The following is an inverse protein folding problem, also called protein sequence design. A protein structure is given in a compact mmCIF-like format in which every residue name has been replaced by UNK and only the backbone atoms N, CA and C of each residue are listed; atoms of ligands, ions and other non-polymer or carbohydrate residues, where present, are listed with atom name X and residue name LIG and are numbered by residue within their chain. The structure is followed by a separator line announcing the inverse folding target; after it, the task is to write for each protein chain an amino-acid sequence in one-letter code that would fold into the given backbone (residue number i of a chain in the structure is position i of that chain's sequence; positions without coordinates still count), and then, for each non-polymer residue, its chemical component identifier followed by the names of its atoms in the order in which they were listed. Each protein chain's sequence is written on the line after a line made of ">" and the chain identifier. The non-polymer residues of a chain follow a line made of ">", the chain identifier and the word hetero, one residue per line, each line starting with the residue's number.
data_IF_294922820370
#
_entry.id   IF_294922820370
#
_cell.length_a   1.000
_cell.length_b   1.000
_cell.length_c   1.000
_cell.angle_alpha   90.00
_cell.angle_beta   90.00
_cell.angle_gamma   90.00
#
_symmetry.space_group_name_H-M   'P 1'
#
loop_
_entity.id
_entity.type
_entity.pdbx_description
1 polymer ?
#
# COMPACT_ATOMS: atom_id res chain seq x y z
N UNK A 1 6.80 -19.24 3.33
CA UNK A 1 6.11 -18.20 3.61
C UNK A 1 7.02 -16.99 2.58
N UNK A 2 6.40 -16.80 1.49
CA UNK A 2 6.88 -16.52 0.18
C UNK A 2 6.22 -14.57 0.57
N UNK A 3 7.21 -13.83 0.89
CA UNK A 3 7.42 -12.46 1.25
C UNK A 3 7.44 -11.82 -0.33
N UNK A 4 6.47 -11.24 -1.52
CA UNK A 4 6.71 -10.84 -1.91
C UNK A 4 6.91 -9.21 -2.31
N UNK A 5 8.50 -9.08 -2.20
CA UNK A 5 9.10 -7.90 -2.45
C UNK A 5 8.50 -7.68 -3.48
N UNK A 6 7.49 -6.53 -3.83
CA UNK A 6 6.91 -5.64 -5.17
C UNK A 6 8.25 -4.97 -5.48
N UNK A 7 9.37 -4.87 -6.14
CA UNK A 7 10.16 -4.46 -6.83
C UNK A 7 9.70 -3.37 -7.92
N UNK A 8 9.61 -1.70 -7.89
CA UNK A 8 9.13 -1.02 -9.00
C UNK A 8 10.18 -1.08 -10.20
N UNK A 9 9.57 -1.40 -10.70
CA UNK A 9 10.58 -0.60 -11.97
C UNK A 9 10.82 0.92 -12.22
N UNK A 10 11.67 1.07 -12.26
CA UNK A 10 11.64 2.62 -12.08
C UNK A 10 11.34 2.96 -13.39
N UNK A 11 9.86 3.92 -13.43
CA UNK A 11 9.50 4.86 -14.53
C UNK A 11 11.20 5.48 -14.78
N UNK A 12 11.29 6.14 -16.32
CA UNK A 12 12.50 6.84 -16.50
C UNK A 12 11.75 8.17 -16.09
N UNK A 13 11.15 8.82 -15.15
CA UNK A 13 11.52 10.38 -15.11
C UNK A 13 12.89 10.67 -14.61
N UNK A 14 13.53 10.85 -15.51
CA UNK A 14 14.48 11.84 -15.43
C UNK A 14 14.08 12.91 -14.62
N UNK A 15 14.05 12.87 -13.23
CA UNK A 15 14.54 14.13 -12.27
C UNK A 15 15.77 14.06 -12.11
N UNK A 16 16.15 15.27 -12.76
CA UNK A 16 17.82 15.76 -12.81
C UNK A 16 17.07 16.26 -11.49
N UNK A 17 18.03 16.17 -10.05
CA UNK A 17 18.49 17.02 -8.98
C UNK A 17 18.85 18.26 -10.32
N UNK A 18 17.72 19.75 -10.05
CA UNK A 18 18.06 20.37 -10.79
C UNK A 18 19.45 21.60 -10.17
N UNK A 19 20.42 21.37 -10.41
CA UNK A 19 21.88 22.44 -10.07
C UNK A 19 21.82 23.60 -10.07
N UNK A 20 20.38 24.26 -10.39
CA UNK A 20 20.16 25.12 -10.14
C UNK A 20 19.63 26.32 -9.05
N UNK A 21 19.74 25.43 -7.94
CA UNK A 21 19.42 25.78 -6.58
C UNK A 21 20.88 26.10 -6.17
N UNK A 22 22.16 26.98 -6.50
CA UNK A 22 23.49 26.77 -5.57
C UNK A 22 22.99 26.94 -4.11
N UNK A 23 23.41 26.08 -3.06
CA UNK A 23 23.25 25.94 -1.62
C UNK A 23 22.59 25.91 -0.63
N UNK A 24 21.69 24.46 -1.51
CA UNK A 24 21.03 23.85 -0.76
C UNK A 24 21.23 22.53 -0.98
N UNK A 25 21.67 21.72 -0.33
CA UNK A 25 22.04 20.02 -0.08
C UNK A 25 21.14 19.13 0.06
N UNK A 26 19.98 20.19 0.46
CA UNK A 26 19.18 19.52 0.95
C UNK A 26 17.53 19.12 -0.01
N UNK A 27 17.73 19.65 -1.13
CA UNK A 27 16.94 19.99 -2.76
C UNK A 27 16.67 18.95 -3.29
N UNK A 28 17.34 17.46 -2.91
CA UNK A 28 17.47 16.67 -4.07
C UNK A 28 16.47 15.05 -3.13
N UNK A 29 15.67 14.77 -3.95
CA UNK A 29 14.99 13.73 -3.96
C UNK A 29 16.34 12.47 -3.37
N UNK A 30 16.44 11.82 -2.42
CA UNK A 30 17.11 10.61 -2.25
C UNK A 30 17.40 9.69 -3.07
N UNK A 31 18.16 9.81 -4.81
CA UNK A 31 17.65 8.48 -5.29
C UNK A 31 18.01 7.36 -5.45
N UNK A 32 17.48 6.39 -5.66
CA UNK A 32 17.88 4.70 -5.42
C UNK A 32 19.60 4.62 -6.17
N UNK A 33 20.40 3.80 -5.31
CA UNK A 33 21.72 3.90 -6.47
C UNK A 33 22.83 4.52 -6.20
N UNK A 34 22.50 5.73 -5.82
CA UNK A 34 23.60 6.54 -5.39
C UNK A 34 24.17 6.81 -3.55
N UNK A 35 25.38 7.59 -4.18
CA UNK A 35 26.10 7.52 -2.89
C UNK A 35 25.91 9.16 -2.58
N UNK A 36 25.01 9.57 -1.48
CA UNK A 36 24.20 11.08 -1.26
C UNK A 36 25.65 11.73 -0.58
N UNK A 37 26.88 11.15 -0.55
CA UNK A 37 27.82 12.07 0.15
C UNK A 37 28.65 12.69 -0.98
N UNK A 38 29.09 11.65 -1.86
CA UNK A 38 30.00 11.94 -3.21
C UNK A 38 29.28 12.05 -4.23
N UNK A 39 27.93 12.30 -4.37
CA UNK A 39 26.87 12.80 -5.46
C UNK A 39 27.48 11.41 -7.00
N UNK A 40 28.03 10.03 -6.40
CA UNK A 40 28.25 9.34 -7.39
C UNK A 40 27.11 8.03 -7.05
N UNK A 41 26.97 7.28 -8.57
CA UNK A 41 25.85 6.66 -9.30
C UNK A 41 26.48 5.19 -8.45
N UNK A 42 26.03 4.45 -8.22
CA UNK A 42 26.66 3.07 -7.39
C UNK A 42 26.35 1.83 -8.29
N UNK A 43 27.46 1.64 -8.41
CA UNK A 43 27.83 0.24 -9.45
C UNK A 43 27.23 -1.02 -9.10
N UNK A 44 26.29 -1.04 -8.34
CA UNK A 44 25.64 -2.60 -7.67
C UNK A 44 24.77 -3.15 -8.64
N UNK A 45 24.97 -4.49 -8.76
CA UNK A 45 24.02 -5.19 -9.64
C UNK A 45 22.54 -5.31 -9.48
N UNK A 46 22.13 -4.99 -8.51
CA UNK A 46 20.45 -4.46 -8.21
C UNK A 46 20.19 -3.30 -8.54
N UNK A 47 20.98 -2.37 -9.09
CA UNK A 47 20.92 -1.03 -9.39
C UNK A 47 20.95 -1.07 -11.16
N UNK A 48 21.09 -2.38 -11.60
CA UNK A 48 20.89 -2.40 -13.37
C UNK A 48 19.73 -2.81 -13.21
N UNK A 49 18.59 -1.65 -13.96
CA UNK A 49 17.49 -1.83 -14.72
C UNK A 49 17.46 -3.08 -15.93
N UNK A 50 18.34 -3.80 -16.33
CA UNK A 50 18.54 -4.95 -17.68
C UNK A 50 17.66 -5.72 -16.67
N UNK A 51 18.56 -5.95 -15.32
CA UNK A 51 17.86 -6.99 -14.63
C UNK A 51 17.02 -6.97 -14.54
N UNK A 52 15.77 -8.48 -14.16
CA UNK A 52 15.12 -8.88 -13.61
C UNK A 52 14.99 -8.65 -12.17
N UNK A 53 13.64 -8.11 -11.71
CA UNK A 53 13.34 -7.71 -10.31
C UNK A 53 13.65 -9.03 -9.11
N UNK A 54 14.34 -9.99 -9.58
CA UNK A 54 14.02 -11.51 -9.00
C UNK A 54 15.62 -10.95 -8.68
N UNK A 55 16.79 -11.32 -10.01
CA UNK A 55 18.18 -11.21 -10.17
C UNK A 55 18.23 -9.91 -8.65
N UNK A 56 17.66 -8.68 -9.11
CA UNK A 56 18.39 -7.94 -8.28
C UNK A 56 18.01 -7.72 -6.57
N UNK A 57 16.81 -8.24 -6.85
CA UNK A 57 16.43 -8.54 -5.11
C UNK A 57 17.28 -9.89 -4.33
N UNK A 58 17.84 -10.08 -5.19
CA UNK A 58 18.76 -11.26 -4.35
C UNK A 58 19.94 -10.69 -4.25
N UNK A 59 20.43 -9.58 -5.15
CA UNK A 59 21.54 -8.76 -4.99
C UNK A 59 21.84 -8.16 -3.53
N UNK A 60 20.44 -7.53 -3.71
CA UNK A 60 20.02 -6.48 -2.08
C UNK A 60 20.16 -7.61 -0.76
N UNK A 61 19.43 -8.51 -1.10
CA UNK A 61 19.63 -9.57 0.16
C UNK A 61 20.70 -10.15 0.27
N UNK A 62 21.49 -10.21 -0.35
CA UNK A 62 23.00 -10.65 -0.32
C UNK A 62 24.17 -9.99 0.58
N UNK A 63 23.33 -8.00 -0.04
CA UNK A 63 24.23 -7.36 0.53
C UNK A 63 24.14 -6.90 1.91
N UNK A 64 22.91 -7.11 2.36
CA UNK A 64 22.16 -6.49 3.88
C UNK A 64 22.69 -7.40 4.71
N UNK A 65 23.08 -6.33 5.95
CA UNK A 65 23.18 -7.42 7.03
C UNK A 65 21.75 -7.76 8.00
N UNK A 66 21.90 -8.78 8.74
CA UNK A 66 20.73 -9.05 9.87
C UNK A 66 19.87 -8.21 9.91
N UNK A 67 20.36 -6.88 11.03
CA UNK A 67 19.97 -5.94 11.15
C UNK A 67 19.41 -4.82 10.48
N UNK A 68 19.78 -4.63 8.99
CA UNK A 68 18.98 -3.94 7.92
C UNK A 68 18.01 -4.37 7.10
N UNK A 69 18.30 -5.79 7.12
CA UNK A 69 16.90 -6.79 7.03
C UNK A 69 15.63 -6.51 8.01
N UNK A 70 16.29 -6.97 9.59
CA UNK A 70 15.27 -6.46 10.11
C UNK A 70 14.85 -5.00 10.07
N UNK A 71 15.36 -3.66 9.62
CA UNK A 71 14.82 -2.77 9.60
C UNK A 71 13.77 -2.18 8.24
N UNK A 72 14.05 -3.09 7.25
CA UNK A 72 13.43 -3.34 6.09
C UNK A 72 11.99 -4.02 6.15
N UNK A 73 11.72 -4.61 7.18
CA UNK A 73 10.75 -5.29 7.65
C UNK A 73 9.24 -4.78 8.43
N UNK A 74 9.67 -3.53 8.17
CA UNK A 74 7.82 -2.90 8.83
C UNK A 74 7.26 -2.73 7.88
N UNK A 75 6.03 -2.75 8.21
CA UNK A 75 4.85 -2.20 7.49
C UNK A 75 4.61 -0.93 7.04
N UNK A 76 5.32 0.19 7.68
CA UNK A 76 4.75 1.31 6.94
C UNK A 76 6.10 1.96 6.53
N UNK A 77 7.25 2.34 7.31
CA UNK A 77 8.05 3.03 7.07
C UNK A 77 9.45 2.30 7.06
N UNK A 78 10.38 1.94 5.72
CA UNK A 78 11.71 1.94 6.04
C UNK A 78 12.52 2.62 6.18
N UNK A 79 13.37 2.42 6.93
CA UNK A 79 15.02 3.07 6.99
C UNK A 79 15.91 3.04 5.84
N UNK A 80 16.56 4.51 5.39
CA UNK A 80 17.52 4.17 4.50
C UNK A 80 18.40 3.16 4.87
N UNK A 81 19.18 2.80 3.72
CA UNK A 81 20.43 2.19 4.01
C UNK A 81 21.82 2.58 3.05
N UNK A 82 22.25 3.82 3.66
CA UNK A 82 22.89 4.85 3.14
C UNK A 82 23.77 4.13 1.80
N UNK A 83 24.68 3.35 2.60
CA UNK A 83 26.09 2.48 2.06
C UNK A 83 25.92 1.85 0.68
N UNK A 84 24.47 1.38 0.51
CA UNK A 84 23.64 0.91 -0.40
C UNK A 84 23.17 1.68 -1.67
N UNK A 85 23.00 3.00 -1.05
CA UNK A 85 21.84 4.00 -1.67
C UNK A 85 20.49 4.23 -1.96
N UNK A 86 19.94 2.69 -0.86
CA UNK A 86 18.50 2.89 -0.25
C UNK A 86 17.80 3.28 -0.16
N UNK A 87 17.51 4.31 -0.11
CA UNK A 87 16.55 5.49 0.08
C UNK A 87 15.52 4.97 1.28
N UNK A 88 14.94 5.84 2.16
CA UNK A 88 14.01 5.48 3.28
C UNK A 88 12.70 5.26 1.92
N UNK A 89 11.84 4.39 3.16
CA UNK A 89 10.60 3.77 1.57
C UNK A 89 9.20 3.90 2.58
N UNK A 90 8.29 4.51 2.13
CA UNK A 90 7.01 4.40 2.73
C UNK A 90 6.05 3.68 2.00
N UNK A 91 5.90 2.11 2.15
CA UNK A 91 5.23 1.13 1.88
C UNK A 91 3.65 1.67 1.52
N UNK A 92 2.95 1.79 2.26
CA UNK A 92 1.57 1.99 2.16
C UNK A 92 0.44 3.58 3.20
N UNK A 93 -0.33 3.21 2.90
CA UNK A 93 -1.69 4.18 3.31
C UNK A 93 -2.75 3.50 2.87
N UNK A 94 -3.99 3.32 3.92
CA UNK A 94 -5.34 2.99 3.88
C UNK A 94 -6.13 4.28 3.09
N UNK A 95 -6.96 3.70 1.65
CA UNK A 95 -7.57 4.15 1.11
C UNK A 95 -8.64 3.45 0.90
N UNK A 96 -9.70 3.36 2.04
CA UNK A 96 -11.07 2.77 2.16
C UNK A 96 -11.74 3.68 1.20
N UNK A 97 -12.03 4.70 1.61
CA UNK A 97 -13.06 6.19 0.99
C UNK A 97 -12.13 6.95 0.68
N UNK A 98 -10.86 6.79 0.16
CA UNK A 98 -10.09 7.90 -0.17
C UNK A 98 -8.68 7.87 0.57
N UNK A 99 -7.83 8.36 -0.09
CA UNK A 99 -6.18 8.35 0.30
C UNK A 99 -6.21 9.17 1.89
N UNK A 100 -6.09 7.85 2.87
CA UNK A 100 -5.38 8.79 4.22
C UNK A 100 -4.52 9.48 3.91
N UNK A 101 -4.25 10.45 4.45
CA UNK A 101 -3.25 11.85 4.18
C UNK A 101 -3.55 12.73 5.05
N UNK A 102 -2.49 13.01 6.30
CA UNK A 102 -2.35 14.49 6.97
C UNK A 102 -3.00 15.62 5.50
N UNK A 103 -4.13 16.59 6.45
CA UNK A 103 -3.89 17.71 5.25
C UNK A 103 -3.17 18.88 5.89
N UNK A 104 -2.69 18.81 4.80
CA UNK A 104 -1.85 20.36 4.73
C UNK A 104 -2.72 21.10 3.95
N UNK A 105 -1.66 21.81 2.84
CA UNK A 105 -2.07 22.62 2.02
C UNK A 105 -2.91 22.13 1.21
N UNK A 106 -2.97 20.47 1.04
CA UNK A 106 -4.13 20.22 -0.08
C UNK A 106 -4.65 18.24 0.51
N UNK A 107 -5.76 17.98 0.29
CA UNK A 107 -5.60 17.36 0.88
C UNK A 107 -6.81 16.11 -0.14
N UNK A 108 -6.52 14.96 0.32
CA UNK A 108 -7.06 13.68 -0.78
C UNK A 108 -8.68 13.67 -0.34
N UNK A 109 -9.02 13.79 -1.90
CA UNK A 109 -10.76 13.62 -2.02
C UNK A 109 -11.17 12.70 -1.22
N UNK A 110 -12.56 12.85 -0.46
CA UNK A 110 -13.00 12.02 0.49
C UNK A 110 -14.51 11.54 -0.33
N UNK A 111 -14.10 10.49 -0.92
CA UNK A 111 -15.38 9.87 -1.29
C UNK A 111 -16.44 8.87 -0.39
N UNK A 112 -17.73 8.71 -0.66
CA UNK A 112 -18.43 7.96 0.13
C UNK A 112 -18.05 6.71 1.14
N UNK A 113 -18.79 6.96 2.34
CA UNK A 113 -18.65 4.97 2.79
C UNK A 113 -18.61 4.26 2.28
N UNK A 114 -17.99 3.08 2.59
CA UNK A 114 -18.23 1.88 1.32
C UNK A 114 -19.12 1.07 1.47
N UNK A 115 -20.07 1.09 2.69
CA UNK A 115 -21.51 0.57 2.94
C UNK A 115 -22.41 1.29 1.63
N UNK A 116 -22.03 2.75 1.66
CA UNK A 116 -22.97 3.75 0.61
C UNK A 116 -22.68 3.26 -0.77
N UNK A 117 -20.85 2.90 -1.14
CA UNK A 117 -20.55 2.74 -2.63
C UNK A 117 -21.22 1.38 -2.56
N UNK A 118 -21.29 -0.18 -1.64
CA UNK A 118 -21.89 -0.78 -2.13
C UNK A 118 -23.17 -0.85 -2.50
N UNK A 119 -24.18 -0.08 -1.61
CA UNK A 119 -25.72 0.28 -1.97
C UNK A 119 -25.80 0.11 -2.94
N UNK A 120 -25.04 0.94 -3.95
CA UNK A 120 -25.11 1.33 -5.16
C UNK A 120 -25.18 -0.06 -6.21
N UNK A 121 -24.94 -1.34 -5.85
CA UNK A 121 -24.93 -2.36 -7.06
C UNK A 121 -24.18 -2.15 -8.22
N UNK A 122 -23.54 -1.47 -8.56
CA UNK A 122 -22.96 -0.78 -9.37
C UNK A 122 -21.34 -0.69 -9.46
N UNK A 123 -20.99 -1.83 -10.26
CA UNK A 123 -19.30 -2.34 -10.51
C UNK A 123 -18.77 -0.84 -10.97
N UNK A 124 -19.57 -1.09 -11.91
CA UNK A 124 -18.24 0.14 -13.21
C UNK A 124 -18.46 1.02 -12.48
N UNK A 125 -19.59 1.77 -11.37
CA UNK A 125 -18.93 3.10 -10.55
C UNK A 125 -17.80 2.71 -9.16
N UNK A 126 -17.87 1.58 -8.85
CA UNK A 126 -16.44 1.08 -7.91
C UNK A 126 -15.29 1.10 -8.64
N UNK A 127 -15.05 0.62 -9.69
CA UNK A 127 -13.85 0.68 -10.68
C UNK A 127 -13.27 2.33 -10.85
N UNK A 128 -14.22 2.64 -11.23
CA UNK A 128 -14.34 3.88 -11.53
C UNK A 128 -13.70 5.48 -10.39
N UNK A 129 -14.02 4.84 -9.43
CA UNK A 129 -13.82 5.06 -7.51
C UNK A 129 -12.60 4.95 -7.40
N UNK A 130 -12.31 3.50 -7.76
CA UNK A 130 -11.01 3.13 -7.49
C UNK A 130 -9.83 3.75 -8.37
N UNK A 131 -10.20 3.84 -9.75
CA UNK A 131 -8.90 4.29 -10.23
C UNK A 131 -9.33 6.12 -10.09
N UNK A 132 -9.77 6.43 -9.55
CA UNK A 132 -9.38 7.83 -9.10
C UNK A 132 -8.80 8.22 -8.15
N UNK A 133 -8.99 7.40 -6.66
CA UNK A 133 -8.31 7.33 -5.87
C UNK A 133 -7.07 6.87 -6.10
N UNK A 134 -6.66 5.81 -7.34
CA UNK A 134 -5.41 5.78 -7.62
C UNK A 134 -4.13 6.77 -8.22
N UNK A 135 -5.09 7.40 -9.00
CA UNK A 135 -4.53 8.57 -9.70
C UNK A 135 -4.29 9.28 -8.71
N UNK A 136 -4.51 9.98 -7.78
CA UNK A 136 -4.68 10.87 -6.17
C UNK A 136 -3.73 10.56 -5.90
N UNK A 137 -3.58 9.24 -4.90
CA UNK A 137 -2.71 8.81 -4.55
C UNK A 137 -1.15 8.88 -5.43
N UNK A 138 -1.45 8.54 -6.57
CA UNK A 138 -0.05 8.50 -6.89
C UNK A 138 0.55 10.08 -7.64
N UNK A 139 -0.41 10.92 -7.79
CA UNK A 139 -0.51 12.52 -7.50
C UNK A 139 0.45 12.97 -6.63
N UNK A 140 -0.04 12.62 -5.20
CA UNK A 140 -0.27 12.81 -4.02
C UNK A 140 1.40 12.59 -3.48
N UNK A 141 1.96 11.18 -4.10
CA UNK A 141 3.30 10.65 -3.90
C UNK A 141 4.30 10.92 -4.41
N UNK A 142 3.73 11.58 -5.93
CA UNK A 142 4.57 12.29 -6.27
C UNK A 142 5.07 13.78 -6.03
N UNK A 143 3.99 14.47 -5.84
CA UNK A 143 4.13 15.73 -5.04
C UNK A 143 4.70 15.62 -3.17
N UNK A 144 4.45 15.11 -2.60
CA UNK A 144 5.41 14.37 -1.59
C UNK A 144 6.68 14.65 -1.76
N UNK A 145 7.35 13.44 -2.92
CA UNK A 145 8.38 13.05 -3.35
C UNK A 145 9.44 14.69 -3.63
N UNK A 146 8.28 15.86 -4.00
CA UNK A 146 8.70 17.10 -4.61
C UNK A 146 8.84 17.76 -3.21
N UNK A 147 8.15 18.13 -2.72
CA UNK A 147 8.01 18.90 -1.73
C UNK A 147 8.77 18.94 0.06
N UNK A 148 9.22 17.54 0.05
CA UNK A 148 9.47 17.00 1.42
C UNK A 148 10.75 18.06 1.40
N UNK A 149 11.57 18.57 0.73
CA UNK A 149 12.66 19.83 0.38
C UNK A 149 11.83 20.98 0.95
N UNK A 150 10.73 21.49 1.05
CA UNK A 150 10.02 22.66 1.03
C UNK A 150 9.48 23.14 2.13
N UNK A 151 9.30 21.77 3.20
CA UNK A 151 8.50 22.30 4.23
C UNK A 151 9.47 22.04 5.80
N UNK A 152 10.86 22.28 5.46
CA UNK A 152 11.59 22.28 7.07
C UNK A 152 11.08 23.24 8.02
N UNK A 153 9.97 24.33 7.55
CA UNK A 153 9.88 25.40 8.47
C UNK A 153 8.26 25.13 9.20
N UNK A 154 7.83 24.42 8.95
CA UNK A 154 5.77 24.46 9.13
C UNK A 154 5.68 23.45 10.09
N UNK A 155 5.57 24.21 11.66
CA UNK A 155 5.69 23.86 13.09
C UNK A 155 4.12 23.73 12.93
N UNK A 156 3.48 22.68 12.66
CA UNK A 156 1.57 22.38 13.01
C UNK A 156 2.09 21.12 13.53
N UNK A 157 1.27 21.11 14.63
CA UNK A 157 1.23 20.12 15.65
C UNK A 157 0.45 18.95 15.67
N UNK A 158 1.01 17.88 14.18
CA UNK A 158 0.23 16.73 13.78
C UNK A 158 1.31 15.78 14.48
N UNK A 159 0.45 14.56 14.93
CA UNK A 159 1.25 13.79 15.51
C UNK A 159 1.95 12.62 14.42
N UNK A 160 1.77 13.06 13.23
CA UNK A 160 2.13 12.46 12.60
C UNK A 160 4.09 13.29 11.39
N UNK A 161 4.65 12.65 11.93
CA UNK A 161 6.05 13.08 11.05
C UNK A 161 5.53 14.00 9.76
N UNK A 162 6.29 14.79 9.57
CA UNK A 162 6.19 16.11 8.69
C UNK A 162 6.44 15.45 7.17
N UNK A 163 7.27 14.18 7.35
CA UNK A 163 7.93 13.55 6.38
C UNK A 163 7.20 11.96 5.66
N UNK A 164 6.08 11.79 6.64
CA UNK A 164 5.53 10.78 6.19
C UNK A 164 5.30 10.29 4.54
N UNK A 165 5.95 10.39 3.65
CA UNK A 165 5.55 10.31 2.05
C UNK A 165 4.69 9.27 2.01
N UNK A 166 3.54 9.42 1.32
CA UNK A 166 2.61 8.91 0.85
C UNK A 166 3.36 7.29 0.07
N UNK A 167 3.18 5.92 0.21
CA UNK A 167 3.11 4.83 0.06
C UNK A 167 2.38 4.67 -1.28
N UNK A 168 2.48 3.59 -2.50
CA UNK A 168 1.60 2.92 -3.48
C UNK A 168 1.10 1.87 -3.32
N UNK A 169 1.10 0.98 -1.80
CA UNK A 169 -0.01 0.18 -1.38
C UNK A 169 -1.05 0.48 -0.79
N UNK A 170 -1.72 0.02 -1.14
CA UNK A 170 -2.98 0.46 -0.64
C UNK A 170 -3.86 -0.55 0.41
N UNK A 171 -3.55 0.25 1.51
CA UNK A 171 -4.33 -0.74 2.47
C UNK A 171 -6.27 -1.00 2.56
N UNK A 172 -6.69 -1.44 1.33
CA UNK A 172 -8.32 -1.58 0.90
C UNK A 172 -8.27 -2.37 -0.48
N UNK A 173 -9.69 -2.71 -0.20
CA UNK A 173 -10.81 -2.47 0.10
C UNK A 173 -10.52 -3.50 1.69
N UNK A 174 -11.31 -3.17 2.81
CA UNK A 174 -11.66 -4.07 3.28
C UNK A 174 -13.19 -4.97 3.30
N UNK A 175 -12.97 -6.30 2.50
CA UNK A 175 -13.69 -7.61 2.08
C UNK A 175 -14.01 -8.14 3.29
N UNK A 176 -13.96 -8.28 4.38
CA UNK A 176 -14.77 -8.83 5.58
C UNK A 176 -15.95 -8.63 5.64
N UNK A 177 -16.75 -9.28 6.48
CA UNK A 177 -17.98 -9.39 6.26
C UNK A 177 -18.80 -8.52 7.32
N UNK A 178 -19.65 -7.79 7.83
CA UNK A 178 -20.63 -7.30 8.60
C UNK A 178 -21.83 -8.13 9.30
N UNK A 179 -21.00 -9.17 9.84
CA UNK A 179 -21.84 -9.95 10.54
C UNK A 179 -22.79 -9.36 12.02
N UNK A 180 -21.69 -8.55 12.74
CA UNK A 180 -22.21 -8.52 14.19
C UNK A 180 -22.24 -6.71 13.90
N UNK A 181 -23.82 -6.08 13.47
CA UNK A 181 -23.68 -4.93 13.96
C UNK A 181 -22.87 -3.86 14.98
N UNK A 182 -22.35 -4.40 16.12
CA UNK A 182 -21.51 -3.72 17.14
C UNK A 182 -20.04 -3.91 16.83
N UNK A 183 -19.80 -4.56 15.74
CA UNK A 183 -18.26 -4.40 15.26
C UNK A 183 -17.79 -3.49 14.75
N UNK A 184 -16.74 -2.40 15.81
CA UNK A 184 -16.45 -1.13 15.12
C UNK A 184 -16.16 -0.67 13.88
N UNK A 185 -15.57 -1.68 13.03
CA UNK A 185 -15.33 -1.47 12.05
C UNK A 185 -16.18 -1.50 10.47
N UNK A 186 -17.52 -1.90 10.85
CA UNK A 186 -18.70 -2.28 9.77
C UNK A 186 -18.36 -1.09 8.83
N UNK A 187 -18.26 0.25 9.39
CA UNK A 187 -18.04 1.29 8.34
C UNK A 187 -17.25 1.43 7.20
N UNK A 188 -16.18 0.19 7.49
CA UNK A 188 -15.30 0.23 6.39
C UNK A 188 -15.86 -0.96 5.26
N UNK A 189 -16.50 -1.71 6.04
CA UNK A 189 -17.00 -2.75 4.77
C UNK A 189 -18.06 -2.44 3.78
N UNK A 190 -18.53 -2.97 2.94
CA UNK A 190 -19.76 -2.70 1.98
C UNK A 190 -20.81 -3.13 2.25
N UNK A 191 -20.67 -4.72 2.55
CA UNK A 191 -21.92 -5.48 2.16
C UNK A 191 -21.38 -6.60 3.58
N UNK A 192 -22.66 -7.34 3.57
CA UNK A 192 -22.51 -8.67 4.37
C UNK A 192 -22.72 -9.65 3.45
N UNK A 193 -23.05 -9.63 2.05
CA UNK A 193 -23.01 -10.81 1.24
C UNK A 193 -21.61 -11.30 0.38
N UNK A 194 -21.14 -12.01 0.80
CA UNK A 194 -19.62 -12.76 0.76
C UNK A 194 -19.65 -12.67 -0.93
N UNK A 195 -20.74 -12.76 -1.60
CA UNK A 195 -20.49 -12.92 -3.12
C UNK A 195 -20.77 -11.32 -3.85
N UNK A 196 -21.63 -10.08 -3.42
CA UNK A 196 -21.36 -9.08 -3.15
C UNK A 196 -19.73 -8.61 -3.40
N UNK A 197 -19.75 -8.59 -1.60
CA UNK A 197 -18.36 -8.10 -1.91
C UNK A 197 -16.75 -8.95 -2.35
N UNK A 198 -17.06 -10.18 -2.68
CA UNK A 198 -16.05 -9.89 -4.38
C UNK A 198 -16.17 -9.85 -5.39
N UNK A 199 -16.99 -8.97 -5.64
CA UNK A 199 -17.30 -8.71 -6.95
C UNK A 199 -16.88 -7.09 -6.98
N UNK A 200 -17.63 -6.44 -5.70
CA UNK A 200 -16.76 -5.32 -4.90
C UNK A 200 -15.23 -5.49 -5.13
N UNK A 201 -14.85 -5.84 -4.34
CA UNK A 201 -13.54 -6.44 -4.40
C UNK A 201 -12.46 -6.65 -5.75
N UNK A 202 -12.86 -6.95 -6.12
CA UNK A 202 -12.18 -7.53 -7.66
C UNK A 202 -12.58 -5.99 -8.49
N UNK A 203 -13.64 -5.55 -8.72
CA UNK A 203 -13.70 -4.07 -9.46
C UNK A 203 -12.96 -2.85 -8.46
N UNK A 204 -12.68 -3.41 -7.42
CA UNK A 204 -11.95 -2.32 -6.89
C UNK A 204 -10.35 -2.49 -6.85
N UNK A 205 -10.03 -3.84 -6.92
CA UNK A 205 -8.52 -4.23 -7.46
C UNK A 205 -8.27 -3.64 -8.88
N UNK A 206 -9.06 -4.16 -9.71
CA UNK A 206 -9.26 -3.66 -11.24
C UNK A 206 -8.92 -2.22 -11.53
N UNK A 207 -10.17 -1.20 -10.93
CA UNK A 207 -9.83 -0.38 -11.10
C UNK A 207 -8.64 0.90 -10.24
N UNK A 208 -8.44 0.51 -9.30
CA UNK A 208 -7.29 1.03 -8.50
C UNK A 208 -5.79 0.70 -9.39
N UNK A 209 -5.53 -0.18 -9.56
CA UNK A 209 -4.38 -1.16 -9.92
C UNK A 209 -3.92 -1.14 -11.58
N UNK A 210 -5.05 -0.54 -12.37
CA UNK A 210 -5.24 0.01 -13.86
C UNK A 210 -4.25 0.89 -14.01
N UNK A 211 -3.06 0.65 -14.52
CA UNK A 211 -2.06 1.73 -15.19
C UNK A 211 -2.57 2.26 -15.97
N UNK A 212 -1.61 3.45 -16.83
CA UNK A 212 -2.30 4.28 -17.88
C UNK A 212 -1.64 2.87 -18.91
N UNK A 213 -2.78 3.33 -19.95
CA UNK A 213 -2.96 2.33 -21.75
C UNK A 213 -2.71 1.13 -21.05
N UNK A 214 -3.15 0.49 -20.56
CA UNK A 214 -3.17 -0.67 -20.10
C UNK A 214 -1.54 -1.38 -19.62
N UNK A 215 -1.26 -0.63 -20.05
CA UNK A 215 0.67 -0.92 -19.25
C UNK A 215 0.79 -2.19 -18.18
N UNK A 216 1.32 -2.55 -18.13
CA UNK A 216 2.32 -3.44 -17.13
C UNK A 216 2.59 -2.84 -16.02
N UNK A 217 2.31 -1.42 -15.57
CA UNK A 217 2.78 -0.78 -14.44
C UNK A 217 1.62 0.06 -13.96
N UNK A 218 1.54 -1.10 -12.05
CA UNK A 218 0.13 -0.50 -11.79
C UNK A 218 0.68 0.81 -11.25
N UNK A 219 -1.16 1.28 -11.17
CA UNK A 219 -0.70 3.03 -10.39
C UNK A 219 -0.36 2.67 -9.01
N UNK A 220 -0.88 1.53 -8.63
CA UNK A 220 -0.37 1.26 -7.07
C UNK A 220 -0.98 0.02 -7.03
N UNK A 221 -0.72 -0.65 -5.47
CA UNK A 221 -1.22 -2.13 -5.07
C UNK A 221 -1.98 -1.82 -4.27
N UNK A 222 -2.83 -2.99 -4.61
CA UNK A 222 -3.92 -3.22 -3.79
C UNK A 222 -3.24 -4.25 -2.31
N UNK A 223 -3.65 -3.92 -1.51
CA UNK A 223 -3.86 -4.76 -0.25
C UNK A 223 -4.80 -5.04 0.04
N UNK A 224 -5.63 -6.20 0.27
CA UNK A 224 -7.12 -6.80 0.59
C UNK A 224 -6.86 -7.05 1.63
N UNK A 225 -8.24 -6.60 2.85
CA UNK A 225 -7.65 -6.54 4.06
C UNK A 225 -9.39 -7.38 4.69
N UNK A 226 -9.23 -7.94 5.90
CA UNK A 226 -8.55 -8.64 6.99
C UNK A 226 -8.49 -10.31 6.80
N UNK A 227 -7.24 -10.85 6.57
CA UNK A 227 -7.42 -12.43 6.01
C UNK A 227 -7.31 -13.09 7.44
N UNK A 228 -8.30 -13.58 7.83
CA UNK A 228 -9.46 -13.94 7.79
C UNK A 228 -10.18 -13.66 8.34
N UNK A 229 -11.95 -14.15 8.70
CA UNK A 229 -12.17 -14.15 9.62
C UNK A 229 -12.25 -12.79 10.91
N UNK A 230 -11.95 -11.43 10.55
CA UNK A 230 -11.73 -10.70 11.45
C UNK A 230 -13.20 -9.91 11.24
N UNK A 231 -14.50 -9.91 12.33
CA UNK A 231 -15.44 -9.20 12.61
C UNK A 231 -15.98 -9.04 13.70
N UNK A 232 -14.56 -8.60 14.50
CA UNK A 232 -15.19 -8.01 16.31
C UNK A 232 -13.59 -7.52 16.19
N UNK A 233 -13.95 -6.49 17.21
CA UNK A 233 -13.27 -5.19 17.57
C UNK A 233 -12.86 -5.47 18.64
N UNK A 234 -13.34 -6.01 20.01
CA UNK A 234 -12.50 -5.84 21.13
C UNK A 234 -11.95 -7.41 21.68
N UNK A 235 -10.71 -6.89 22.30
CA UNK A 235 -9.86 -7.59 22.26
C UNK A 235 -9.56 -7.89 20.81
N UNK A 236 -9.31 -7.70 19.35
CA UNK A 236 -8.86 -7.69 18.51
C UNK A 236 -8.01 -8.30 18.33
N UNK A 237 -6.17 -8.38 18.97
CA UNK A 237 -5.31 -8.70 18.87
C UNK A 237 -5.18 -10.36 19.82
N UNK A 238 -5.92 -10.65 20.63
CA UNK A 238 -5.82 -11.31 21.89
C UNK A 238 -7.28 -12.85 20.86
N UNK A 239 -8.20 -12.04 20.02
CA UNK A 239 -9.27 -12.95 19.42
C UNK A 239 -9.04 -14.21 18.75
N UNK A 240 -9.91 -15.28 18.88
CA UNK A 240 -9.72 -16.23 17.95
C UNK A 240 -11.17 -16.34 17.75
N UNK A 241 -11.08 -16.79 16.18
CA UNK A 241 -12.54 -16.52 15.17
C UNK A 241 -12.58 -18.43 14.81
N UNK A 242 -13.32 -18.83 15.97
CA UNK A 242 -13.91 -20.57 15.68
C UNK A 242 -14.68 -20.37 14.46
N UNK A 243 -14.33 -21.19 13.30
CA UNK A 243 -14.70 -21.26 12.16
C UNK A 243 -15.11 -22.14 11.62
N UNK A 244 -16.16 -22.63 11.30
CA UNK A 244 -16.26 -24.38 11.18
C UNK A 244 -15.30 -24.51 9.54
N UNK A 245 -15.03 -25.48 8.97
CA UNK A 245 -14.50 -25.45 7.32
C UNK A 245 -15.52 -25.06 6.45
N UNK A 246 -17.45 -25.52 6.78
CA UNK A 246 -18.43 -24.98 5.80
C UNK A 246 -18.08 -23.53 5.75
N UNK A 247 -17.94 -22.88 7.00
CA UNK A 247 -18.21 -21.22 7.15
C UNK A 247 -17.40 -20.95 6.60
N UNK A 248 -15.72 -21.22 6.38
CA UNK A 248 -14.69 -20.51 6.11
C UNK A 248 -14.78 -20.59 4.38
N UNK A 249 -15.22 -21.86 4.17
CA UNK A 249 -15.35 -21.67 2.68
C UNK A 249 -16.77 -20.94 1.83
N UNK A 250 -17.87 -21.30 2.96
CA UNK A 250 -18.94 -20.30 1.81
C UNK A 250 -19.00 -18.93 2.24
N UNK A 251 -18.43 -18.18 3.23
CA UNK A 251 -18.49 -17.15 3.71
C UNK A 251 -17.56 -16.36 3.91
N UNK A 252 -16.27 -16.75 4.43
CA UNK A 252 -15.42 -15.84 4.65
C UNK A 252 -14.53 -16.01 3.30
N UNK A 253 -14.28 -16.45 2.54
CA UNK A 253 -12.69 -17.05 2.02
C UNK A 253 -13.59 -16.53 0.19
N UNK A 254 -14.72 -16.44 0.04
CA UNK A 254 -14.74 -16.16 -1.47
C UNK A 254 -14.50 -14.95 -2.11
N UNK A 255 -14.65 -13.91 -1.19
CA UNK A 255 -14.65 -12.41 -1.90
C UNK A 255 -12.87 -12.52 -1.42
N UNK A 256 -12.17 -12.75 -1.09
CA UNK A 256 -10.80 -12.91 -1.42
C UNK A 256 -10.27 -13.83 -2.33
N UNK A 257 -11.02 -14.94 -2.67
CA UNK A 257 -10.88 -15.45 -4.22
C UNK A 257 -11.69 -14.79 -5.13
N UNK A 258 -12.30 -14.10 -4.81
CA UNK A 258 -13.01 -13.27 -6.34
C UNK A 258 -11.78 -12.02 -6.51
N UNK A 259 -11.54 -11.10 -5.77
CA UNK A 259 -10.51 -10.29 -5.52
C UNK A 259 -9.30 -10.42 -6.10
N UNK A 260 -8.47 -11.79 -5.73
CA UNK A 260 -7.57 -12.60 -6.28
C UNK A 260 -7.80 -12.85 -7.64
N UNK A 261 -8.39 -13.84 -7.96
CA UNK A 261 -8.36 -14.24 -9.24
C UNK A 261 -9.04 -13.69 -10.10
N UNK A 262 -10.24 -12.56 -10.23
CA UNK A 262 -10.44 -12.27 -11.14
C UNK A 262 -10.11 -10.51 -10.85
N UNK A 263 -9.77 -9.45 -9.62
CA UNK A 263 -9.63 -8.25 -9.37
C UNK A 263 -8.05 -8.37 -9.94
N UNK A 264 -7.11 -9.26 -9.71
CA UNK A 264 -5.87 -9.55 -9.70
C UNK A 264 -5.48 -9.01 -8.26
N UNK A 265 -5.89 -8.46 -7.47
CA UNK A 265 -5.42 -8.05 -6.24
C UNK A 265 -3.92 -8.65 -6.22
N UNK A 266 -2.94 -7.49 -5.51
CA UNK A 266 -1.42 -7.61 -5.71
C UNK A 266 -0.81 -8.03 -4.12
N UNK A 267 -1.86 -7.70 -3.08
CA UNK A 267 -1.29 -7.80 -1.62
C UNK A 267 -2.88 -8.64 -1.23
N UNK A 268 -2.43 -9.65 0.21
CA UNK A 268 -3.33 -9.50 1.37
C UNK A 268 -2.97 -9.35 2.17
N UNK A 269 -3.43 -8.64 3.56
CA UNK A 269 -3.11 -8.49 4.66
C UNK A 269 -3.51 -9.12 5.68
N UNK A 270 -2.53 -9.94 6.54
CA UNK A 270 -3.23 -10.85 7.78
C UNK A 270 -3.93 -9.76 8.59
N UNK A 271 -5.15 -10.67 9.28
CA UNK A 271 -6.10 -10.05 10.23
C UNK A 271 -4.96 -10.23 11.54
N UNK A 272 -5.67 -9.52 12.80
CA UNK A 272 -5.16 -9.55 14.25
C UNK A 272 -5.52 -10.59 14.85
N UNK A 273 -7.01 -11.25 14.43
CA UNK A 273 -7.59 -12.65 15.61
C UNK A 273 -6.16 -13.62 15.07
N UNK A 274 -6.20 -14.87 16.03
CA UNK A 274 -6.39 -16.29 15.53
C UNK A 274 -7.32 -16.87 14.78
N UNK A 275 -7.14 -17.76 13.73
CA UNK A 275 -8.32 -18.69 13.29
C UNK A 275 -8.03 -19.98 13.63
N UNK A 276 -9.44 -20.61 14.27
CA UNK A 276 -9.42 -21.90 15.01
C UNK A 276 -7.64 -22.54 15.84
N UNK A 277 -7.33 -21.36 16.68
CA UNK A 277 -6.45 -20.99 17.53
C UNK A 277 -4.90 -20.95 16.68
N UNK A 278 -5.09 -20.94 15.52
CA UNK A 278 -3.89 -20.67 14.39
C UNK A 278 -3.68 -19.33 14.41
N UNK A 279 -2.93 -18.09 14.61
CA UNK A 279 -2.52 -16.65 14.36
C UNK A 279 -2.51 -16.82 12.93
N UNK A 280 -2.93 -15.46 12.07
CA UNK A 280 -3.16 -15.38 10.63
C UNK A 280 -1.64 -15.03 10.26
N UNK A 281 -0.83 -14.43 10.74
CA UNK A 281 0.48 -13.97 10.50
C UNK A 281 2.03 -14.80 10.21
#
# INVERSE_FOLDING_TARGET
>A
MNILLVFFAPTSANVSCDPLIPGNPDSCVRRACWNWTTMKQLQFSFCDTNKTAQERAEDIVKRLTLGEKQSLMTARHSAPIDRLGIPEYDWGVNSIHGTQVACGAQCATNFPLPASIGATFNMSLIRSLAHMMAVEQRALRLEHSYEKHRRLNDLTGSNHPPDATIGLDTWAPNINLNRDPRWGRNWEVATEDPFLGGQIGAAYAQGFQQGPNNSQTLLGVITLKHWAAYTVETNRHGANSVVTPFDLMDSYLPAFKAAVTEGKAAGIMCSYNALNGIPTW
#
